data_IF_161683057070
#
_entry.id   IF_161683057070
#
_cell.length_a   1.000
_cell.length_b   1.000
_cell.length_c   1.000
_cell.angle_alpha   90.00
_cell.angle_beta   90.00
_cell.angle_gamma   90.00
#
_symmetry.space_group_name_H-M   'P 1'
#
loop_
_entity.id
_entity.type
_entity.pdbx_description
1 polymer ?
#
# COMPACT_ATOMS: atom_id res chain seq x y z
N UNK A 1 -19.52 31.20 -2.42
CA UNK A 1 -19.49 30.16 -2.04
C UNK A 1 -20.40 29.07 -3.14
N UNK A 2 -18.79 28.47 -3.73
CA UNK A 2 -18.84 27.65 -4.76
C UNK A 2 -19.75 26.31 -4.22
N UNK A 3 -20.96 25.74 -5.34
CA UNK A 3 -21.65 24.53 -4.63
C UNK A 3 -20.85 23.10 -4.50
N UNK A 4 -20.92 22.98 -3.06
CA UNK A 4 -20.04 21.64 -2.62
C UNK A 4 -20.29 20.41 -3.77
N UNK A 5 -19.22 19.87 -4.59
CA UNK A 5 -19.45 18.87 -5.52
C UNK A 5 -20.53 17.47 -4.16
N UNK A 6 -21.26 17.04 -4.44
CA UNK A 6 -21.38 15.87 -4.08
C UNK A 6 -21.55 14.49 -5.12
N UNK A 7 -21.32 13.60 -4.59
CA UNK A 7 -21.18 12.23 -4.97
C UNK A 7 -19.70 11.53 -5.93
N UNK A 8 -18.61 12.56 -5.55
CA UNK A 8 -17.32 12.00 -5.80
C UNK A 8 -16.39 11.15 -5.31
N UNK A 9 -15.80 9.93 -5.77
CA UNK A 9 -15.24 9.15 -5.65
C UNK A 9 -13.74 8.91 -4.51
N UNK A 10 -13.31 10.71 -4.44
CA UNK A 10 -12.32 11.42 -3.49
C UNK A 10 -12.73 11.15 -2.26
N UNK A 11 -14.07 11.61 -2.52
CA UNK A 11 -14.57 11.77 -0.48
C UNK A 11 -14.89 11.19 0.30
N UNK A 12 -15.75 9.29 -0.14
CA UNK A 12 -15.65 8.11 0.19
C UNK A 12 -14.33 7.85 0.70
N UNK A 13 -13.22 7.58 -0.41
CA UNK A 13 -12.13 7.02 -0.25
C UNK A 13 -11.04 7.73 0.54
N UNK A 14 -11.04 9.06 0.91
CA UNK A 14 -10.97 10.24 1.93
C UNK A 14 -11.08 9.93 3.37
N UNK A 15 -12.44 9.56 2.93
CA UNK A 15 -13.17 9.09 4.93
C UNK A 15 -12.46 7.68 5.27
N UNK A 16 -12.34 6.49 4.11
CA UNK A 16 -12.50 5.55 4.41
C UNK A 16 -10.28 5.74 4.63
N UNK A 17 -9.51 6.07 4.36
CA UNK A 17 -8.32 6.19 4.83
C UNK A 17 -8.15 7.17 5.91
N UNK A 18 -9.37 8.15 6.27
CA UNK A 18 -9.08 8.81 7.92
C UNK A 18 -9.98 8.01 8.55
N UNK A 19 -10.37 7.06 8.02
CA UNK A 19 -10.81 6.32 9.63
C UNK A 19 -10.02 5.08 9.77
N UNK A 20 -9.17 4.44 8.87
CA UNK A 20 -7.90 3.54 8.59
C UNK A 20 -6.85 4.16 9.20
N UNK A 21 -6.30 5.43 9.47
CA UNK A 21 -5.03 5.93 9.66
C UNK A 21 -5.41 6.12 11.21
N UNK A 22 -6.63 6.60 11.34
CA UNK A 22 -7.88 6.89 13.44
C UNK A 22 -7.27 5.47 14.06
N UNK A 23 -7.44 4.37 13.23
CA UNK A 23 -7.04 2.86 14.01
C UNK A 23 -6.10 2.47 13.85
N UNK A 24 -5.30 3.38 13.00
CA UNK A 24 -3.15 2.59 13.11
C UNK A 24 -3.29 1.86 11.84
N UNK A 25 -4.09 2.18 10.89
CA UNK A 25 -3.76 1.08 9.76
C UNK A 25 -3.44 2.25 8.74
N UNK A 26 -1.68 1.98 8.12
CA UNK A 26 -1.43 2.79 7.18
C UNK A 26 -2.31 2.98 5.90
N UNK A 27 -2.78 4.40 5.57
CA UNK A 27 -3.55 4.09 4.36
C UNK A 27 -3.12 5.30 3.45
N UNK A 28 -2.99 5.19 2.37
CA UNK A 28 -2.90 5.96 1.02
C UNK A 28 -4.00 6.13 0.00
N UNK A 29 -4.05 7.86 -0.10
CA UNK A 29 -4.83 7.87 -1.87
C UNK A 29 -3.72 7.37 -2.81
N UNK A 30 -5.01 6.97 -3.60
CA UNK A 30 -4.06 6.56 -5.37
C UNK A 30 -5.00 7.29 -6.27
N UNK A 31 -4.56 8.01 -7.11
CA UNK A 31 -5.36 8.49 -8.50
C UNK A 31 -4.89 6.70 -9.21
N UNK A 32 -5.95 6.43 -10.07
CA UNK A 32 -6.21 5.64 -11.20
C UNK A 32 -6.33 6.02 -12.06
N UNK A 33 -6.13 5.81 -13.29
CA UNK A 33 -6.62 6.74 -14.86
C UNK A 33 -5.69 5.91 -15.82
N UNK A 34 -6.62 6.44 -16.81
CA UNK A 34 -5.82 5.66 -18.97
C UNK A 34 -5.08 7.17 -18.89
N UNK A 35 -4.56 7.69 -19.93
CA UNK A 35 -4.53 8.16 -21.00
C UNK A 35 -4.85 9.20 -21.24
N UNK A 36 -6.40 8.58 -21.27
CA UNK A 36 -7.05 9.69 -22.39
C UNK A 36 -8.72 9.76 -21.39
N UNK A 37 -8.89 9.34 -20.51
CA UNK A 37 -10.34 9.08 -19.76
C UNK A 37 -10.29 9.73 -18.15
N UNK A 38 -11.35 10.07 -17.54
CA UNK A 38 -11.71 10.16 -16.58
C UNK A 38 -11.08 9.68 -15.07
N UNK A 39 -10.43 10.06 -14.13
CA UNK A 39 -9.47 9.22 -13.23
C UNK A 39 -10.48 8.72 -12.08
N UNK A 40 -10.07 7.81 -11.68
CA UNK A 40 -11.03 7.39 -10.39
C UNK A 40 -9.99 7.44 -9.53
N UNK A 41 -10.52 7.77 -7.53
CA UNK A 41 -9.27 8.25 -6.70
C UNK A 41 -10.03 6.66 -5.63
N UNK A 42 -8.61 6.08 -5.41
CA UNK A 42 -9.22 4.71 -4.52
C UNK A 42 -8.62 4.77 -3.43
N UNK A 43 -8.14 3.86 -2.54
CA UNK A 43 -7.65 3.30 -1.12
C UNK A 43 -6.58 2.47 -1.54
N UNK A 44 -5.64 2.74 -1.14
CA UNK A 44 -4.43 1.57 -0.69
C UNK A 44 -4.33 1.30 0.59
N UNK A 45 -4.50 0.07 1.54
CA UNK A 45 -4.26 0.12 2.96
C UNK A 45 -2.81 -1.28 3.13
N UNK A 46 -2.41 -0.85 4.11
CA UNK A 46 -0.74 -1.49 4.86
C UNK A 46 -1.80 -2.92 5.35
N UNK A 47 -1.37 -4.06 5.14
CA UNK A 47 -1.63 -4.97 5.67
C UNK A 47 -0.33 -6.00 6.06
N UNK A 48 -0.65 -5.95 7.49
CA UNK A 48 0.56 -7.02 8.54
C UNK A 48 -0.02 -8.21 8.04
N UNK A 49 -0.66 -8.87 7.68
CA UNK A 49 -1.09 -10.03 7.77
C UNK A 49 -0.61 -10.82 6.28
N UNK A 50 -0.87 -9.88 5.35
CA UNK A 50 -0.13 -10.20 3.80
C UNK A 50 0.63 -10.11 3.63
N UNK A 51 1.81 -8.78 4.53
CA UNK A 51 2.81 -8.02 4.28
C UNK A 51 3.09 -7.27 3.18
N UNK A 52 1.78 -6.73 2.82
CA UNK A 52 1.49 -5.84 1.53
C UNK A 52 0.32 -4.95 1.39
N UNK A 53 0.70 -3.74 0.93
CA UNK A 53 -0.86 -3.13 0.49
C UNK A 53 -1.88 -3.94 -0.47
N UNK A 54 -3.00 -3.15 -0.31
CA UNK A 54 -4.06 -4.24 -0.80
C UNK A 54 -4.94 -2.81 -1.07
N UNK A 55 -5.43 -3.23 -2.25
CA UNK A 55 -6.41 -1.79 -2.69
C UNK A 55 -7.58 -2.32 -2.45
N UNK A 56 -8.66 -0.89 -1.82
CA UNK A 56 -9.95 -0.88 -1.58
C UNK A 56 -10.41 0.57 -2.04
N UNK A 57 -11.65 0.52 -2.84
CA UNK A 57 -12.47 1.08 -3.35
C UNK A 57 -14.00 1.43 -2.62
N UNK A 58 -14.08 2.55 -1.25
CA UNK A 58 -15.26 3.07 -0.57
C UNK A 58 -16.39 3.41 -1.99
N UNK A 59 -16.00 3.93 -2.99
CA UNK A 59 -17.41 4.31 -4.11
C UNK A 59 -18.19 2.60 -4.64
N UNK A 60 -17.00 1.82 -4.51
CA UNK A 60 -18.00 0.58 -5.13
C UNK A 60 -18.29 -0.57 -4.11
N UNK A 61 -17.71 -0.22 -2.66
CA UNK A 61 -17.33 -1.53 -1.67
C UNK A 61 -16.78 -2.31 -1.97
N UNK A 62 -15.62 -2.47 -2.34
CA UNK A 62 -15.31 -3.76 -2.97
C UNK A 62 -13.55 -3.83 -2.58
N UNK A 63 -12.92 -4.99 -3.00
CA UNK A 63 -11.31 -4.88 -3.03
C UNK A 63 -11.20 -5.97 -4.17
N UNK A 64 -9.71 -6.14 -4.55
CA UNK A 64 -9.91 -7.25 -5.57
C UNK A 64 -8.85 -8.35 -5.16
N UNK A 65 -8.74 -9.35 -5.60
CA UNK A 65 -8.20 -10.40 -5.04
C UNK A 65 -7.74 -11.45 -6.20
N UNK A 66 -6.76 -12.52 -5.80
CA UNK A 66 -6.14 -13.62 -6.97
C UNK A 66 -6.82 -14.71 -6.70
N UNK A 67 -7.88 -15.25 -7.88
CA UNK A 67 -8.55 -16.60 -7.82
C UNK A 67 -7.99 -17.49 -7.29
N UNK A 68 -6.76 -17.89 -7.44
CA UNK A 68 -6.27 -19.03 -6.90
C UNK A 68 -5.74 -19.26 -5.14
N UNK A 69 -5.63 -17.72 -5.21
CA UNK A 69 -4.94 -18.27 -3.77
C UNK A 69 -5.56 -17.23 -2.86
N UNK A 70 -6.90 -16.70 -3.21
CA UNK A 70 -7.67 -15.95 -2.27
C UNK A 70 -6.60 -14.46 -1.92
N UNK A 71 -5.53 -14.12 -2.23
CA UNK A 71 -4.83 -12.85 -1.48
C UNK A 71 -5.07 -12.22 -2.29
N UNK A 72 -5.78 -10.70 -1.51
CA UNK A 72 -5.71 -9.88 -1.80
C UNK A 72 -4.68 -8.77 -2.44
N UNK A 73 -4.80 -8.07 -3.83
CA UNK A 73 -4.04 -7.78 -4.18
C UNK A 73 -3.87 -6.30 -4.75
N UNK A 74 -2.80 -5.22 -4.79
CA UNK A 74 -1.94 -4.06 -4.61
C UNK A 74 -2.83 -3.67 -6.21
N UNK A 75 -2.07 -2.19 -6.16
CA UNK A 75 -2.82 -1.38 -7.59
C UNK A 75 -1.55 -1.73 -8.53
N UNK A 76 -0.60 -2.18 -8.01
CA UNK A 76 0.74 -2.29 -8.88
C UNK A 76 0.36 -3.72 -9.36
N UNK A 77 0.12 -5.02 -8.77
CA UNK A 77 -0.33 -6.10 -9.26
C UNK A 77 -1.65 -6.72 -10.35
N UNK A 78 -2.36 -5.42 -10.36
CA UNK A 78 -3.62 -5.09 -10.76
C UNK A 78 -3.07 -4.38 -12.47
N UNK A 79 -2.26 -3.32 -12.10
CA UNK A 79 -1.78 -2.95 -13.47
C UNK A 79 -0.65 -3.75 -13.97
N UNK A 80 -0.24 -4.76 -13.25
CA UNK A 80 1.01 -5.68 -13.94
C UNK A 80 -0.13 -6.94 -14.65
N UNK A 81 -0.89 -7.14 -14.52
CA UNK A 81 -2.10 -8.19 -14.75
C UNK A 81 -2.78 -7.73 -15.94
N UNK A 82 -3.22 -6.09 -16.06
CA UNK A 82 -3.68 -5.58 -17.16
C UNK A 82 -2.57 -5.38 -18.46
N UNK A 83 -1.20 -5.32 -18.13
CA UNK A 83 -0.34 -5.08 -19.06
C UNK A 83 -0.08 -6.41 -19.56
N UNK A 84 -0.06 -7.58 -18.93
CA UNK A 84 0.25 -8.91 -19.77
C UNK A 84 -1.04 -9.23 -20.68
N UNK A 85 -2.27 -8.65 -20.56
CA UNK A 85 -3.28 -8.77 -22.04
C UNK A 85 -3.35 -7.54 -22.21
N UNK A 86 -2.56 -6.44 -22.27
CA UNK A 86 -2.64 -5.63 -23.24
C UNK A 86 -1.48 -5.71 -24.50
N UNK A 87 -2.12 -5.65 -25.85
CA UNK A 87 -1.21 -5.98 -26.60
C UNK A 87 -0.44 -4.95 -27.54
N UNK A 88 -0.17 -3.44 -27.09
CA UNK A 88 0.47 -2.54 -27.27
C UNK A 88 0.31 -1.52 -25.91
N UNK A 89 1.29 -0.59 -25.66
CA UNK A 89 1.35 0.41 -25.11
C UNK A 89 0.62 1.11 -24.98
N UNK A 90 -0.30 1.80 -24.14
CA UNK A 90 -1.42 2.65 -23.84
C UNK A 90 -0.72 4.54 -24.48
N UNK A 91 -1.21 4.59 -25.15
CA UNK A 91 -0.92 6.22 -25.87
C UNK A 91 -2.10 7.13 -25.26
N UNK A 92 -2.02 8.55 -25.62
CA UNK A 92 -2.58 9.51 -26.29
C UNK A 92 -3.73 8.99 -27.45
N UNK A 93 -3.40 8.58 -28.50
CA UNK A 93 -4.04 7.79 -29.55
C UNK A 93 -4.66 6.57 -29.74
N UNK A 94 -3.52 6.31 -28.91
CA UNK A 94 -4.35 4.80 -28.39
C UNK A 94 -4.28 4.34 -26.91
N UNK A 95 -5.63 4.79 -26.39
CA UNK A 95 -5.81 4.91 -25.46
C UNK A 95 -5.65 2.88 -24.75
N UNK A 96 -5.87 2.54 -23.49
CA UNK A 96 -6.68 1.31 -23.45
C UNK A 96 -7.46 0.34 -23.69
N UNK A 97 -8.56 1.18 -23.51
CA UNK A 97 -10.11 0.91 -24.30
C UNK A 97 -10.20 0.81 -25.45
N UNK A 98 -9.16 1.60 -26.37
CA UNK A 98 -8.74 1.02 -27.93
C UNK A 98 -8.44 -0.39 -27.70
N UNK A 99 -7.52 -1.24 -27.08
CA UNK A 99 -6.62 -2.54 -27.09
C UNK A 99 -7.42 -3.68 -25.91
N UNK A 100 -8.50 -3.07 -25.30
CA UNK A 100 -9.56 -4.37 -24.65
C UNK A 100 -10.98 -3.33 -24.80
N UNK A 101 -11.62 -3.70 -26.08
CA UNK A 101 -12.81 -3.02 -26.23
C UNK A 101 -14.20 -3.68 -25.55
N UNK A 102 -13.70 -4.83 -24.99
CA UNK A 102 -14.76 -5.93 -24.49
C UNK A 102 -14.11 -6.91 -23.79
N UNK A 103 -15.57 -6.74 -22.62
CA UNK A 103 -15.47 -7.61 -21.06
C UNK A 103 -14.72 -8.88 -21.40
N UNK A 104 -14.74 -9.28 -22.46
CA UNK A 104 -14.05 -10.75 -22.31
C UNK A 104 -12.80 -10.76 -22.12
N UNK A 105 -12.04 -9.77 -23.39
CA UNK A 105 -10.57 -9.79 -23.23
C UNK A 105 -10.26 -9.30 -21.35
N UNK A 106 -10.94 -9.13 -20.94
CA UNK A 106 -11.04 -8.66 -19.43
C UNK A 106 -10.89 -9.40 -18.70
N UNK A 107 -11.41 -10.51 -18.67
CA UNK A 107 -11.48 -11.72 -17.42
C UNK A 107 -9.95 -12.37 -18.14
N UNK A 108 -9.17 -12.17 -18.73
CA UNK A 108 -7.74 -12.66 -19.06
C UNK A 108 -6.90 -11.92 -18.17
N UNK A 109 -7.46 -10.99 -17.67
CA UNK A 109 -6.70 -10.27 -16.46
C UNK A 109 -6.21 -11.14 -15.06
N UNK A 110 -7.37 -12.58 -15.31
CA UNK A 110 -7.24 -13.40 -13.93
C UNK A 110 -7.58 -12.45 -12.71
N UNK A 111 -8.71 -11.72 -12.09
CA UNK A 111 -8.90 -10.86 -10.77
C UNK A 111 -10.34 -10.99 -10.99
N UNK A 112 -10.28 -11.54 -9.88
CA UNK A 112 -11.45 -11.78 -9.03
C UNK A 112 -12.15 -10.93 -7.79
N UNK A 113 -13.09 -10.42 -7.02
CA UNK A 113 -13.90 -9.50 -6.90
C UNK A 113 -13.82 -9.93 -5.31
N UNK A 114 -14.47 -9.43 -4.30
CA UNK A 114 -15.01 -9.49 -2.90
C UNK A 114 -15.70 -7.81 -2.95
N UNK A 115 -17.17 -8.01 -3.20
CA UNK A 115 -17.66 -6.56 -2.66
C UNK A 115 -18.99 -7.13 -1.65
N UNK A 116 -19.38 -5.76 -1.39
CA UNK A 116 -20.72 -5.50 -0.03
C UNK A 116 -21.75 -4.93 -0.90
N UNK A 117 -22.56 -4.79 0.04
CA UNK A 117 -24.12 -4.77 -0.61
C UNK A 117 -24.22 -2.75 -1.17
N UNK A 118 -23.39 -2.54 -2.64
CA UNK A 118 -23.51 -1.37 -2.97
C UNK A 118 -24.68 -1.64 -4.14
N UNK A 119 -25.43 -0.74 -4.24
CA UNK A 119 -26.22 -0.52 -5.24
C UNK A 119 -26.30 -0.64 -7.01
N UNK A 120 -24.77 -0.12 -6.64
CA UNK A 120 -24.36 -0.46 -8.21
C UNK A 120 -23.27 -1.75 -7.45
N UNK A 121 -23.41 -2.46 -8.38
CA UNK A 121 -22.23 -3.93 -7.58
C UNK A 121 -21.11 -3.72 -8.46
N UNK A 122 -19.88 -4.49 -8.38
CA UNK A 122 -18.62 -4.37 -9.33
C UNK A 122 -18.32 -5.22 -10.42
N UNK A 123 -19.59 -6.70 -10.14
CA UNK A 123 -19.33 -7.70 -10.74
C UNK A 123 -20.59 -7.27 -11.44
N UNK A 124 -21.31 -5.90 -12.00
CA UNK A 124 -22.06 -5.38 -13.13
C UNK A 124 -21.19 -5.91 -14.36
N UNK A 125 -21.76 -5.51 -15.52
CA UNK A 125 -21.11 -5.77 -16.53
C UNK A 125 -21.15 -4.36 -17.44
N UNK A 126 -21.81 -3.18 -17.06
CA UNK A 126 -22.01 -2.04 -17.61
C UNK A 126 -20.93 -1.52 -16.33
N UNK A 127 -19.91 -1.73 -15.55
CA UNK A 127 -19.55 -0.85 -14.70
C UNK A 127 -17.99 -1.26 -14.16
N UNK A 128 -18.10 -2.69 -13.74
CA UNK A 128 -16.61 -3.40 -13.67
C UNK A 128 -15.83 -2.92 -14.61
N UNK A 129 -15.53 -3.75 -15.78
CA UNK A 129 -15.19 -3.66 -16.88
C UNK A 129 -13.72 -2.38 -16.54
N UNK A 130 -14.82 -1.06 -16.77
CA UNK A 130 -14.30 0.13 -16.96
C UNK A 130 -13.31 0.53 -15.61
N UNK A 131 -13.78 -0.14 -14.26
CA UNK A 131 -12.70 0.30 -13.22
C UNK A 131 -11.21 -0.69 -12.85
N UNK A 132 -12.05 -1.47 -13.50
CA UNK A 132 -10.90 -2.19 -13.76
C UNK A 132 -9.66 -1.86 -14.55
N UNK A 133 -9.85 -1.47 -16.02
CA UNK A 133 -9.07 -0.78 -16.92
C UNK A 133 -8.41 0.59 -16.60
N UNK A 134 -9.14 1.05 -15.70
CA UNK A 134 -8.51 2.25 -14.52
C UNK A 134 -6.69 2.42 -14.22
N UNK A 135 -7.13 1.13 -13.65
CA UNK A 135 -5.88 0.91 -12.76
C UNK A 135 -4.51 0.38 -13.93
N UNK A 136 -4.63 0.55 -14.97
CA UNK A 136 -3.67 1.30 -16.08
C UNK A 136 -2.56 2.10 -15.43
N UNK A 137 -2.35 3.44 -15.55
CA UNK A 137 -1.59 4.34 -14.66
C UNK A 137 -2.00 4.90 -12.92
N UNK A 138 -0.92 4.62 -12.09
CA UNK A 138 -1.17 4.54 -10.77
C UNK A 138 -0.33 5.71 -10.35
N UNK A 139 -0.76 6.42 -9.64
CA UNK A 139 -0.41 8.08 -9.17
C UNK A 139 -0.43 7.90 -7.84
N UNK A 140 0.29 7.87 -6.94
CA UNK A 140 0.23 8.04 -5.15
C UNK A 140 0.31 9.53 -5.06
N UNK A 141 -0.59 10.37 -4.24
CA UNK A 141 -0.48 11.13 -3.94
C UNK A 141 0.50 11.22 -2.37
N UNK A 142 1.90 12.28 -2.31
CA UNK A 142 3.15 11.84 -1.36
C UNK A 142 2.44 12.53 0.04
N UNK A 143 0.87 12.98 0.18
CA UNK A 143 1.02 13.65 0.94
C UNK A 143 -0.61 13.02 1.67
N UNK A 144 -1.11 12.97 2.80
CA UNK A 144 -2.54 12.97 3.72
C UNK A 144 -3.05 14.04 4.47
N UNK A 145 -2.79 14.85 4.50
CA UNK A 145 -2.73 15.93 5.63
C UNK A 145 -3.71 17.12 5.09
N UNK A 146 -4.44 16.80 4.03
CA UNK A 146 -5.15 17.96 2.95
C UNK A 146 -6.50 18.95 4.24
N UNK A 147 -6.59 17.64 5.48
CA UNK A 147 -7.77 18.86 6.74
C UNK A 147 -7.04 19.50 7.82
N UNK A 148 -5.65 19.45 7.57
CA UNK A 148 -4.86 20.34 8.46
C UNK A 148 -4.26 21.17 7.56
N UNK A 149 -3.83 20.94 6.52
CA UNK A 149 -3.23 21.65 5.04
C UNK A 149 -3.91 21.97 3.74
N UNK A 150 -4.88 22.56 3.63
CA UNK A 150 -5.91 22.30 2.71
C UNK A 150 -5.30 22.85 0.97
N UNK A 151 -3.48 23.38 1.13
CA UNK A 151 -3.20 23.65 -0.21
C UNK A 151 -1.95 23.16 -0.08
N UNK A 152 -1.28 22.68 -1.13
CA UNK A 152 -1.57 23.05 -2.67
C UNK A 152 -3.10 22.16 -2.40
N UNK A 153 -3.69 22.18 -3.58
CA UNK A 153 -4.75 21.11 -3.54
C UNK A 153 -4.40 20.85 -5.53
N UNK A 154 -4.54 19.82 -5.71
CA UNK A 154 -4.18 19.61 -7.45
C UNK A 154 -5.43 20.51 -8.00
N UNK A 155 -4.95 20.78 -9.20
CA UNK A 155 -5.93 22.03 -10.15
C UNK A 155 -7.55 21.65 -10.88
N UNK A 156 -7.60 20.15 -11.04
CA UNK A 156 -8.80 19.63 -11.48
C UNK A 156 -9.02 18.58 -10.67
N UNK A 157 -10.00 18.46 -9.81
CA UNK A 157 -10.51 16.63 -9.45
C UNK A 157 -11.10 16.47 -10.09
N UNK A 158 -11.15 14.88 -10.61
CA UNK A 158 -11.14 13.94 -11.15
C UNK A 158 -10.88 13.56 -12.74
N UNK A 159 -9.34 14.01 -13.60
CA UNK A 159 -8.78 13.95 -14.17
C UNK A 159 -7.32 13.56 -14.55
N UNK A 160 -6.30 13.34 -15.18
CA UNK A 160 -4.94 13.41 -15.47
C UNK A 160 -4.41 14.63 -14.55
N UNK A 161 -3.52 14.58 -13.66
CA UNK A 161 -3.14 15.55 -12.02
C UNK A 161 -1.75 15.67 -12.16
N UNK A 162 -1.43 16.54 -12.93
CA UNK A 162 0.14 17.20 -13.00
C UNK A 162 0.39 17.97 -12.36
N UNK A 163 1.10 17.75 -11.23
CA UNK A 163 1.93 18.01 -10.25
C UNK A 163 3.22 17.38 -9.40
N UNK A 164 4.10 18.17 -8.40
CA UNK A 164 5.16 17.48 -7.76
C UNK A 164 4.50 17.13 -6.38
N UNK A 165 3.45 16.49 -6.46
CA UNK A 165 2.46 16.32 -5.34
C UNK A 165 2.37 14.56 -5.20
N UNK A 166 2.12 14.21 -6.80
CA UNK A 166 2.38 12.86 -6.76
C UNK A 166 3.75 12.11 -7.42
N UNK A 167 3.83 10.83 -7.33
CA UNK A 167 4.39 10.20 -7.56
C UNK A 167 4.18 8.44 -8.09
N UNK A 168 4.78 8.58 -9.48
CA UNK A 168 3.94 7.97 -10.39
C UNK A 168 4.67 6.44 -10.60
N UNK A 169 4.03 5.35 -10.82
CA UNK A 169 4.48 4.25 -11.09
C UNK A 169 4.09 3.80 -12.66
N UNK A 170 5.28 3.30 -13.50
CA UNK A 170 4.89 2.74 -14.91
C UNK A 170 5.73 1.66 -15.36
N UNK A 171 5.26 1.06 -16.33
CA UNK A 171 5.45 0.26 -16.62
C UNK A 171 5.48 0.58 -18.69
N UNK A 172 5.62 -1.18 -19.69
CA UNK A 172 6.06 -0.98 -20.85
C UNK A 172 4.72 -0.57 -21.14
N UNK A 173 4.22 -1.17 -20.58
CA UNK A 173 2.39 -0.63 -21.35
C UNK A 173 1.68 -0.12 -20.53
N UNK A 174 2.10 0.47 -19.46
CA UNK A 174 1.77 1.86 -19.19
C UNK A 174 2.89 2.85 -19.03
N UNK A 175 3.06 3.57 -19.81
CA UNK A 175 4.50 4.54 -19.74
C UNK A 175 4.08 5.70 -18.86
N UNK A 176 5.24 6.69 -18.78
CA UNK A 176 5.37 7.87 -17.98
C UNK A 176 4.29 8.56 -18.88
N UNK A 177 3.30 9.11 -17.98
CA UNK A 177 2.50 10.35 -17.92
C UNK A 177 3.42 11.59 -18.36
N UNK A 178 2.84 12.74 -19.36
CA UNK A 178 4.35 13.71 -18.69
C UNK A 178 3.64 14.85 -18.10
N UNK A 179 2.87 15.25 -17.66
CA UNK A 179 2.09 15.93 -17.09
C UNK A 179 2.68 15.91 -15.69
N UNK A 180 3.26 14.64 -14.85
CA UNK A 180 3.68 14.30 -13.76
C UNK A 180 5.31 14.51 -13.75
N UNK A 181 5.59 14.91 -12.60
CA UNK A 181 7.37 15.43 -12.62
C UNK A 181 7.94 14.06 -11.85
N UNK A 182 7.67 12.88 -10.91
CA UNK A 182 7.92 12.18 -10.39
C UNK A 182 7.67 10.45 -10.47
N UNK A 183 8.45 9.80 -11.48
CA UNK A 183 8.14 8.65 -11.66
C UNK A 183 9.06 7.69 -11.57
N UNK A 184 8.79 6.08 -10.97
CA UNK A 184 9.45 5.01 -10.75
C UNK A 184 8.96 3.58 -11.16
N UNK A 185 9.69 2.75 -11.59
CA UNK A 185 9.27 1.79 -12.15
C UNK A 185 9.91 0.28 -10.89
N UNK A 186 10.43 1.00 -9.84
CA UNK A 186 11.30 -0.02 -8.58
C UNK A 186 9.68 -0.47 -7.75
N UNK A 187 9.63 -1.97 -7.72
CA UNK A 187 8.99 -2.32 -6.75
C UNK A 187 8.78 -1.06 -5.09
N UNK A 188 10.02 -1.29 -4.29
CA UNK A 188 10.17 -1.01 -3.30
C UNK A 188 9.76 0.75 -2.87
N UNK A 189 10.18 1.63 -4.03
CA UNK A 189 9.47 3.36 -4.22
C UNK A 189 7.77 2.74 -4.55
N UNK A 190 7.03 2.48 -4.79
CA UNK A 190 5.79 2.50 -4.62
C UNK A 190 5.32 1.58 -3.42
N UNK A 191 5.95 0.40 -3.36
CA UNK A 191 5.30 -0.30 -2.35
C UNK A 191 5.82 -0.89 -1.15
N UNK A 192 6.46 0.37 -0.08
CA UNK A 192 7.74 -0.10 0.68
C UNK A 192 6.70 -0.83 1.72
N UNK A 193 7.65 -2.02 2.32
CA UNK A 193 6.70 -2.65 3.33
C UNK A 193 7.10 -1.36 4.82
N UNK A 194 5.82 -2.13 5.39
CA UNK A 194 5.69 -1.36 6.49
C UNK A 194 5.83 -1.99 8.11
N UNK A 195 6.09 -1.14 9.16
CA UNK A 195 5.50 -1.87 10.67
C UNK A 195 6.55 -3.19 10.75
N UNK A 196 7.63 -3.60 10.09
CA UNK A 196 8.47 -4.42 10.30
C UNK A 196 9.39 -3.97 11.19
N UNK A 197 10.31 -4.77 11.76
CA UNK A 197 11.29 -4.42 12.66
C UNK A 197 12.73 -4.91 12.02
N UNK A 198 13.46 -4.05 11.48
CA UNK A 198 14.72 -4.88 11.25
C UNK A 198 15.79 -4.98 12.48
N UNK A 199 16.75 -5.89 12.55
CA UNK A 199 17.20 -6.26 13.56
C UNK A 199 18.42 -6.31 13.03
N UNK A 200 19.59 -5.39 13.71
CA UNK A 200 21.46 -5.80 13.36
C UNK A 200 22.01 -6.22 14.99
N UNK A 201 22.28 -7.21 14.91
CA UNK A 201 22.87 -8.10 16.17
C UNK A 201 24.39 -7.30 16.00
N UNK A 202 25.01 -6.53 16.89
CA UNK A 202 26.30 -5.98 17.17
C UNK A 202 27.02 -7.03 18.10
N UNK A 203 28.43 -7.57 17.65
CA UNK A 203 29.10 -8.24 18.89
C UNK A 203 29.96 -7.27 20.43
N UNK A 204 29.94 -7.12 21.32
CA UNK A 204 30.19 -6.08 22.10
C UNK A 204 31.50 -7.09 23.01
N UNK A 205 32.16 -5.88 23.67
CA UNK A 205 33.62 -6.35 24.05
C UNK A 205 33.01 -7.73 25.03
N UNK A 206 31.71 -7.70 25.53
CA UNK A 206 31.82 -9.15 26.37
C UNK A 206 30.76 -10.18 25.76
N UNK A 207 31.18 -10.95 25.81
CA UNK A 207 31.33 -11.93 24.93
C UNK A 207 29.91 -12.77 24.95
N UNK A 208 29.20 -12.49 26.46
CA UNK A 208 27.75 -12.52 26.68
C UNK A 208 27.38 -11.82 26.26
N UNK A 209 27.37 -10.60 25.84
CA UNK A 209 26.15 -9.74 25.74
C UNK A 209 26.30 -9.64 24.01
N UNK A 210 25.07 -9.40 23.64
CA UNK A 210 24.95 -9.02 21.99
C UNK A 210 24.76 -7.21 22.29
N UNK A 211 24.69 -6.54 21.26
CA UNK A 211 23.83 -5.10 21.37
C UNK A 211 23.00 -5.58 20.41
N UNK A 212 21.52 -5.26 20.12
CA UNK A 212 20.76 -5.54 19.23
C UNK A 212 20.35 -3.84 18.69
N UNK A 213 20.88 -3.74 18.01
CA UNK A 213 19.92 -2.37 17.10
C UNK A 213 19.27 -2.35 16.32
N UNK A 214 17.88 -1.83 16.44
CA UNK A 214 16.51 -2.19 15.81
C UNK A 214 16.22 -0.56 14.70
N UNK A 215 15.60 -0.82 13.70
CA UNK A 215 15.04 0.09 12.75
C UNK A 215 13.25 -0.37 12.57
N UNK A 216 12.68 0.88 11.58
CA UNK A 216 11.58 0.53 11.38
C UNK A 216 10.83 2.00 10.79
N UNK A 217 10.10 1.35 9.31
CA UNK A 217 9.41 2.17 8.98
C UNK A 217 7.94 2.08 9.32
N UNK A 218 7.65 2.20 10.70
CA UNK A 218 6.51 2.37 11.02
C UNK A 218 5.20 3.76 11.19
N UNK A 219 4.53 3.95 10.47
CA UNK A 219 3.94 5.14 10.79
C UNK A 219 3.17 5.35 12.24
N UNK A 220 3.36 6.18 13.03
CA UNK A 220 3.14 7.00 14.03
C UNK A 220 3.70 5.49 15.39
N UNK A 221 4.79 5.55 14.98
CA UNK A 221 5.30 4.65 16.30
C UNK A 221 5.66 4.82 17.49
N UNK A 222 5.41 4.28 18.14
CA UNK A 222 5.22 4.35 19.61
C UNK A 222 6.57 4.04 19.98
N UNK A 223 6.61 2.42 20.15
CA UNK A 223 7.61 1.71 20.57
C UNK A 223 8.05 0.60 19.98
N UNK A 224 9.68 -0.31 20.49
CA UNK A 224 9.41 -1.42 19.92
C UNK A 224 9.04 -2.72 21.49
N UNK A 225 8.21 -3.74 20.79
CA UNK A 225 8.41 -4.61 22.33
C UNK A 225 8.93 -5.86 21.67
N UNK A 226 9.84 -6.05 22.85
CA UNK A 226 10.44 -7.42 22.85
C UNK A 226 10.14 -8.35 23.71
N UNK A 227 10.29 -9.29 22.83
CA UNK A 227 10.28 -11.30 24.07
C UNK A 227 11.38 -12.17 24.06
N UNK A 228 11.92 -12.10 24.72
CA UNK A 228 13.24 -12.85 25.34
C UNK A 228 12.86 -14.17 25.91
N UNK A 229 12.96 -15.47 24.59
CA UNK A 229 12.46 -16.99 24.86
C UNK A 229 11.10 -16.74 24.46
N UNK A 230 11.01 -17.75 26.18
CA UNK A 230 9.37 -17.83 26.41
C UNK A 230 8.78 -16.68 27.80
N UNK A 231 9.32 -15.57 27.50
CA UNK A 231 9.47 -14.69 28.69
C UNK A 231 8.00 -13.75 28.29
N UNK A 232 7.42 -13.07 28.82
CA UNK A 232 6.37 -12.07 28.63
C UNK A 232 7.20 -10.87 27.80
N UNK A 233 6.22 -9.99 26.91
CA UNK A 233 6.51 -9.39 26.25
C UNK A 233 6.58 -7.74 27.10
N UNK A 234 7.69 -7.35 26.59
CA UNK A 234 8.42 -6.12 27.31
C UNK A 234 8.57 -4.89 26.38
N UNK A 235 8.05 -3.51 26.60
CA UNK A 235 8.53 -2.36 25.70
C UNK A 235 9.97 -2.28 26.03
N UNK A 236 10.36 -1.67 25.04
CA UNK A 236 12.11 -1.60 25.21
C UNK A 236 12.47 -0.12 25.07
N UNK A 237 13.01 0.74 25.64
CA UNK A 237 13.16 2.16 26.24
C UNK A 237 14.26 2.19 24.81
N UNK A 238 14.20 2.90 23.83
CA UNK A 238 14.46 3.23 22.12
C UNK A 238 14.97 2.32 21.42
N UNK A 239 16.38 2.54 21.12
CA UNK A 239 16.40 1.87 19.53
C UNK A 239 17.13 1.01 19.43
N UNK A 240 18.03 0.50 20.66
CA UNK A 240 18.94 -0.80 21.20
C UNK A 240 18.65 -1.00 22.41
N UNK A 241 19.12 -2.84 22.44
CA UNK A 241 18.81 -3.28 23.48
C UNK A 241 20.30 -4.31 23.86
N UNK A 242 20.83 -4.31 25.10
CA UNK A 242 21.92 -5.28 25.40
C UNK A 242 20.96 -6.23 25.52
N UNK A 243 21.19 -7.58 24.97
CA UNK A 243 20.78 -8.54 25.33
C UNK A 243 22.23 -9.26 25.88
N UNK A 244 21.61 -9.71 27.36
CA UNK A 244 22.50 -10.77 27.70
C UNK A 244 22.14 -12.53 27.49
N UNK A 245 23.03 -12.91 26.63
CA UNK A 245 23.21 -14.41 26.36
C UNK A 245 23.02 -15.12 27.61
N UNK A 246 22.59 -16.67 27.76
CA UNK A 246 22.66 -17.83 28.73
C UNK A 246 23.89 -18.77 27.59
N UNK A 247 23.99 -19.91 28.22
CA UNK A 247 24.77 -20.68 27.65
C UNK A 247 23.27 -21.68 26.89
N UNK A 248 23.56 -22.11 25.70
CA UNK A 248 22.32 -22.86 24.71
C UNK A 248 22.09 -21.73 23.72
N UNK A 249 21.00 -22.52 23.28
CA UNK A 249 19.73 -21.37 22.69
C UNK A 249 19.23 -20.39 22.99
N UNK A 250 19.26 -19.00 22.66
CA UNK A 250 18.47 -17.86 23.12
C UNK A 250 17.60 -17.61 21.81
N UNK A 251 16.27 -16.78 22.01
CA UNK A 251 15.93 -16.09 21.35
C UNK A 251 15.58 -14.53 21.37
N UNK A 252 15.71 -13.87 20.78
CA UNK A 252 14.35 -12.29 20.79
C UNK A 252 13.57 -12.37 19.75
N UNK A 253 12.55 -12.38 20.03
CA UNK A 253 11.71 -11.89 18.95
C UNK A 253 11.06 -10.23 19.29
N UNK A 254 10.80 -9.05 18.37
CA UNK A 254 10.70 -7.62 18.10
C UNK A 254 9.52 -7.65 17.52
N UNK A 255 8.88 -6.61 17.61
CA UNK A 255 7.99 -6.04 16.67
C UNK A 255 7.70 -4.55 17.26
N UNK A 256 7.04 -3.97 16.29
CA UNK A 256 6.64 -2.55 16.35
C UNK A 256 5.53 -2.49 17.28
N UNK A 257 4.90 -1.39 17.72
CA UNK A 257 3.45 -0.98 17.94
C UNK A 257 3.70 0.79 17.86
N UNK A 258 2.71 1.30 17.29
CA UNK A 258 2.06 2.34 17.08
C UNK A 258 1.33 2.96 18.18
N UNK A 259 0.97 4.11 18.34
CA UNK A 259 0.23 4.90 18.76
C UNK A 259 -1.16 4.46 19.10
N UNK A 260 -1.91 4.14 18.08
CA UNK A 260 -3.08 3.46 18.54
C UNK A 260 -3.44 2.13 18.63
N UNK A 261 -2.02 1.15 19.00
CA UNK A 261 -1.79 0.19 20.05
C UNK A 261 -1.86 -0.87 18.91
N UNK A 262 -1.76 -0.58 17.31
CA UNK A 262 -1.69 -1.47 16.93
C UNK A 262 -0.41 -2.33 16.44
N UNK A 263 0.04 -3.61 16.37
CA UNK A 263 1.31 -3.58 16.14
C UNK A 263 1.89 -5.09 15.08
N UNK A 264 3.15 -4.54 14.51
CA UNK A 264 3.67 -5.22 13.71
C UNK A 264 3.83 -6.84 13.64
N UNK A 265 4.67 -7.11 12.00
CA UNK A 265 4.85 -8.73 12.70
C UNK A 265 5.95 -8.64 13.19
N UNK A 266 6.13 -9.84 13.91
CA UNK A 266 7.49 -10.22 14.49
C UNK A 266 8.71 -10.60 13.97
N UNK A 267 9.63 -9.98 13.96
CA UNK A 267 11.18 -10.25 13.45
C UNK A 267 11.24 -11.28 14.40
N UNK A 268 12.41 -12.12 14.42
CA UNK A 268 12.87 -13.09 14.92
C UNK A 268 14.79 -13.45 14.48
N UNK A 269 15.17 -13.44 15.82
CA UNK A 269 16.92 -13.75 16.12
C UNK A 269 17.01 -14.50 16.70
N UNK A 270 17.98 -16.10 16.77
CA UNK A 270 18.01 -17.00 17.26
C UNK A 270 19.72 -17.04 17.60
N UNK A 271 19.91 -17.02 18.54
CA UNK A 271 21.92 -17.19 18.87
C UNK A 271 22.17 -18.26 19.41
N UNK A 272 23.10 -19.18 19.28
CA UNK A 272 23.65 -20.47 20.63
C UNK A 272 24.84 -19.59 20.72
N UNK A 273 24.61 -19.55 22.48
CA UNK A 273 26.30 -19.34 23.02
C UNK A 273 26.76 -20.13 23.32
N UNK A 274 28.20 -20.85 23.29
CA UNK A 274 29.12 -21.80 23.65
C UNK A 274 30.56 -20.69 24.40
N UNK A 275 29.73 -21.30 25.84
CA UNK A 275 31.30 -20.91 26.60
C UNK A 275 32.60 -21.61 26.27
#
# INVERSE_FOLDING_TARGET
PGRRRQGHCLFCNLTLISACLAMGYPARWVNISTKHTYGHEVTEVWSNEFDKWVFLDATRDYYAYDPDTGIPLNLVELSERLAEITPAPATWEFPIEHHLPNDDLLTAAHVAYRQGDNSVPIDNPDEGPHHLILKGHLQMVLRNDFASHPQPLPWRISSNWGSDLFYCYYGDMFPRKQEYQRHTRRWQDFNPSLNQTELFPVATADQSVLRVDMDTETPCFETFLMRLDSGPWSPIPGTSLEWRLHEGPNSLRVKTRNTAGVCGPESLLRVAMHS
#
